data_IF_846055833882
#
_entry.id   IF_846055833882
#
_cell.length_a   1.000
_cell.length_b   1.000
_cell.length_c   1.000
_cell.angle_alpha   90.00
_cell.angle_beta   90.00
_cell.angle_gamma   90.00
#
_symmetry.space_group_name_H-M   'P 1'
#
loop_
_entity.id
_entity.type
_entity.pdbx_description
1 polymer ?
#
# COMPACT_ATOMS: atom_id res chain seq x y z
N UNK A 1 -3.54 -1.58 9.61
CA UNK A 1 -3.74 -3.01 10.63
C UNK A 1 -5.00 -2.81 11.00
N UNK A 2 -5.84 -3.78 11.51
CA UNK A 2 -7.22 -3.86 12.41
C UNK A 2 -7.43 -3.24 13.60
N UNK A 3 -6.40 -3.06 14.62
CA UNK A 3 -5.97 -2.45 15.48
C UNK A 3 -5.96 -0.62 15.60
N UNK A 4 -5.24 -0.91 14.42
CA UNK A 4 -4.56 1.04 13.83
C UNK A 4 -6.27 1.47 13.51
N UNK A 5 -7.21 0.80 12.42
CA UNK A 5 -8.26 1.23 12.03
C UNK A 5 -9.69 1.30 13.72
N UNK A 6 -8.98 0.16 14.70
CA UNK A 6 -10.21 0.37 15.84
C UNK A 6 -10.12 1.65 16.78
N UNK A 7 -8.91 2.26 16.46
CA UNK A 7 -8.76 3.10 17.27
C UNK A 7 -9.34 4.55 16.66
N UNK A 8 -9.06 4.43 15.06
CA UNK A 8 -10.18 5.40 14.65
C UNK A 8 -11.23 5.27 14.79
N UNK A 9 -11.82 4.70 14.47
CA UNK A 9 -12.99 4.31 14.68
C UNK A 9 -14.08 4.77 16.43
N UNK A 10 -12.70 4.09 17.17
CA UNK A 10 -13.50 4.55 18.62
C UNK A 10 -13.19 6.45 18.70
N UNK A 11 -12.50 6.85 18.42
CA UNK A 11 -12.41 8.16 18.66
C UNK A 11 -13.16 8.81 18.03
N UNK A 12 -13.42 8.89 16.26
CA UNK A 12 -14.20 9.41 15.44
C UNK A 12 -15.36 10.09 16.21
N UNK A 13 -15.87 11.49 16.45
CA UNK A 13 -16.07 12.50 16.75
C UNK A 13 -17.36 13.16 16.17
N UNK A 14 -17.00 13.01 14.74
CA UNK A 14 -17.79 13.43 13.90
C UNK A 14 -19.21 12.79 13.17
N UNK A 15 -20.43 13.49 13.32
CA UNK A 15 -21.67 12.99 13.05
C UNK A 15 -21.86 13.02 11.85
N UNK A 16 -21.95 13.74 11.18
CA UNK A 16 -21.74 13.79 9.27
C UNK A 16 -20.12 13.61 8.82
N UNK A 17 -19.52 14.12 9.19
CA UNK A 17 -18.32 14.04 8.49
C UNK A 17 -16.97 13.36 9.45
N UNK A 18 -17.01 12.18 9.63
CA UNK A 18 -15.75 11.89 10.73
C UNK A 18 -14.49 12.44 10.67
N UNK A 19 -14.14 13.04 12.21
CA UNK A 19 -13.37 13.91 12.77
C UNK A 19 -12.63 13.35 13.98
N UNK A 20 -11.28 13.41 13.61
CA UNK A 20 -10.12 13.17 14.74
C UNK A 20 -9.65 14.36 15.25
N UNK A 21 -10.18 14.88 15.74
CA UNK A 21 -8.99 15.93 16.59
C UNK A 21 -7.46 15.53 17.36
N UNK A 22 -6.49 16.49 17.04
CA UNK A 22 -5.43 15.79 17.80
C UNK A 22 -5.10 15.61 19.10
N UNK A 23 -6.20 16.11 19.94
CA UNK A 23 -6.70 15.32 21.74
C UNK A 23 -6.97 14.13 21.45
N UNK A 24 -7.84 13.56 20.04
CA UNK A 24 -8.36 12.34 19.73
C UNK A 24 -7.36 11.35 19.66
N UNK A 25 -6.25 11.95 19.11
CA UNK A 25 -5.11 10.80 18.23
C UNK A 25 -4.60 10.64 19.51
N UNK A 26 -3.90 11.94 20.50
CA UNK A 26 -2.70 11.39 21.36
C UNK A 26 -3.42 10.54 22.44
N UNK A 27 -4.84 9.75 22.10
CA UNK A 27 -5.73 9.12 23.35
C UNK A 27 -5.34 7.61 22.88
N UNK A 28 -4.50 7.23 21.73
CA UNK A 28 -4.79 6.19 20.80
C UNK A 28 -3.28 4.95 21.24
N UNK A 29 -3.78 4.04 22.01
CA UNK A 29 -3.38 3.28 22.09
C UNK A 29 -2.51 2.65 21.02
N UNK A 30 -1.48 2.74 20.98
CA UNK A 30 0.08 2.08 20.04
C UNK A 30 0.83 1.35 20.76
N UNK A 31 1.27 0.29 20.47
CA UNK A 31 2.02 -0.83 21.17
C UNK A 31 3.29 -0.33 20.18
N UNK A 32 4.58 0.13 21.26
CA UNK A 32 5.77 0.63 20.96
C UNK A 32 6.51 -0.07 21.27
N UNK A 33 7.35 -1.47 20.19
CA UNK A 33 8.15 -2.23 20.85
C UNK A 33 9.29 -1.72 20.78
N UNK A 34 10.64 -2.44 21.43
CA UNK A 34 11.95 -2.35 21.82
C UNK A 34 12.46 -1.15 20.52
N UNK A 35 13.08 -0.06 20.66
CA UNK A 35 13.90 0.58 19.01
C UNK A 35 14.83 -0.92 18.16
N UNK A 36 15.37 -1.85 18.58
CA UNK A 36 15.84 -2.82 17.87
C UNK A 36 14.61 -3.58 16.81
N UNK A 37 13.81 -3.51 17.93
CA UNK A 37 12.53 -4.43 16.83
C UNK A 37 11.76 -3.73 15.98
N UNK A 38 11.95 -1.93 16.33
CA UNK A 38 11.10 -0.99 14.93
C UNK A 38 11.73 -1.09 14.23
N UNK A 39 13.60 -0.90 14.29
CA UNK A 39 14.06 -1.04 12.88
C UNK A 39 14.17 -2.50 12.27
N UNK A 40 14.15 -3.17 13.20
CA UNK A 40 14.28 -5.20 12.25
C UNK A 40 12.69 -4.86 11.36
N UNK A 41 11.73 -4.47 12.00
CA UNK A 41 10.13 -4.22 11.20
C UNK A 41 10.24 -3.34 10.16
N UNK A 42 10.47 -2.26 10.37
CA UNK A 42 11.07 -1.20 9.30
C UNK A 42 11.71 -1.82 8.09
N UNK A 43 12.92 -2.32 8.31
CA UNK A 43 13.56 -2.88 7.00
C UNK A 43 12.77 -4.03 6.64
N UNK A 44 12.13 -4.89 7.05
CA UNK A 44 10.91 -6.22 6.35
C UNK A 44 10.28 -5.52 5.76
N UNK A 45 9.46 -4.58 6.11
CA UNK A 45 8.38 -3.48 5.59
C UNK A 45 8.72 -3.01 4.40
N UNK A 46 10.11 -2.09 4.16
CA UNK A 46 10.93 -1.83 3.11
C UNK A 46 11.01 -2.59 2.37
N UNK A 47 11.52 -3.81 2.44
CA UNK A 47 12.11 -5.14 1.59
C UNK A 47 10.53 -5.21 0.70
N UNK A 48 9.74 -5.49 1.25
CA UNK A 48 8.07 -6.07 0.62
C UNK A 48 7.71 -4.67 0.15
N UNK A 49 8.00 -3.52 0.60
CA UNK A 49 7.10 -2.39 -0.55
C UNK A 49 8.24 -2.61 -2.20
N UNK A 50 9.72 -2.50 -2.12
CA UNK A 50 10.29 -2.62 -2.94
C UNK A 50 10.03 -3.90 -4.18
N UNK A 51 9.72 -4.87 -3.42
CA UNK A 51 9.66 -6.46 -3.98
C UNK A 51 8.34 -6.16 -4.89
N UNK A 52 7.24 -5.62 -4.09
CA UNK A 52 5.69 -5.25 -5.20
C UNK A 52 5.87 -4.04 -5.99
N UNK A 53 7.24 -3.16 -6.10
CA UNK A 53 6.73 -2.24 -6.88
C UNK A 53 7.52 -2.66 -8.22
N UNK A 54 8.85 -3.71 -7.91
CA UNK A 54 9.49 -4.16 -9.00
C UNK A 54 8.49 -5.48 -9.58
N UNK A 55 7.38 -6.09 -8.94
CA UNK A 55 6.44 -6.63 -9.63
C UNK A 55 5.77 -5.96 -10.43
N UNK A 56 5.53 -4.77 -9.80
CA UNK A 56 4.03 -4.05 -10.76
C UNK A 56 5.19 -3.63 -11.63
N UNK A 57 5.96 -2.80 -11.88
CA UNK A 57 6.80 -2.80 -13.19
C UNK A 57 7.10 -3.63 -14.14
N UNK A 58 7.33 -5.05 -13.49
CA UNK A 58 7.57 -5.82 -14.48
C UNK A 58 5.94 -6.63 -15.28
N UNK A 59 5.16 -6.74 -14.29
CA UNK A 59 3.73 -6.47 -14.98
C UNK A 59 3.18 -6.18 -15.74
N UNK A 60 3.40 -4.35 -15.57
CA UNK A 60 3.43 -3.30 -16.58
C UNK A 60 4.10 -3.60 -17.93
N UNK A 61 5.48 -4.22 -17.99
CA UNK A 61 6.50 -4.27 -19.11
C UNK A 61 6.15 -5.44 -20.06
N UNK A 62 5.29 -6.41 -19.19
CA UNK A 62 4.89 -7.65 -20.01
C UNK A 62 3.71 -7.48 -20.32
N UNK A 63 2.94 -6.35 -20.14
CA UNK A 63 1.36 -6.15 -20.56
C UNK A 63 1.88 -5.63 -21.86
N UNK A 64 2.85 -4.15 -22.11
CA UNK A 64 2.78 -3.53 -22.89
C UNK A 64 3.86 -4.47 -24.03
N UNK A 65 4.96 -4.98 -23.50
CA UNK A 65 5.52 -6.53 -24.77
C UNK A 65 3.91 -7.14 -25.06
N UNK A 66 2.58 -7.61 -24.96
CA UNK A 66 2.35 -8.49 -25.01
C UNK A 66 1.14 -7.63 -26.34
N UNK A 67 0.88 -6.04 -25.99
CA UNK A 67 0.08 -5.16 -26.58
C UNK A 67 1.02 -5.05 -28.04
N UNK A 68 2.21 -4.81 -27.41
CA UNK A 68 3.14 -4.68 -29.18
C UNK A 68 2.78 -6.26 -29.65
N UNK A 69 3.16 -7.16 -29.24
CA UNK A 69 3.24 -8.71 -30.06
C UNK A 69 1.58 -8.71 -30.74
N UNK A 70 0.70 -8.42 -29.97
CA UNK A 70 -0.85 -8.72 -30.83
C UNK A 70 -0.97 -7.46 -31.84
N UNK A 71 -0.11 -6.11 -31.84
CA UNK A 71 -0.55 -5.23 -32.97
C UNK A 71 0.36 -5.75 -34.34
N UNK A 72 1.32 -6.30 -34.07
CA UNK A 72 2.45 -6.97 -35.12
C UNK A 72 1.92 -8.04 -35.52
N UNK A 73 1.40 -8.87 -34.93
CA UNK A 73 0.47 -9.92 -35.65
C UNK A 73 -0.70 -10.02 -36.04
N UNK A 74 -1.58 -8.55 -35.66
CA UNK A 74 -2.84 -8.06 -36.84
C UNK A 74 -2.19 -7.49 -38.14
N UNK A 75 -0.93 -6.68 -37.99
CA UNK A 75 -0.68 -6.00 -39.14
C UNK A 75 -0.42 -7.11 -39.68
N UNK A 76 0.40 -8.00 -39.57
CA UNK A 76 0.91 -8.73 -40.08
C UNK A 76 -0.13 -10.27 -40.82
N UNK A 77 -1.63 -9.85 -40.38
CA UNK A 77 -2.56 -10.54 -40.76
C UNK A 77 -3.47 -9.92 -41.58
N UNK A 78 -3.32 -8.69 -41.87
CA UNK A 78 -4.04 -7.54 -42.71
C UNK A 78 -3.51 -7.45 -43.87
N UNK A 79 -1.97 -7.43 -44.12
CA UNK A 79 -1.07 -7.00 -45.10
C UNK A 79 -0.89 -8.41 -45.65
#
# INVERSE_FOLDING_TARGET
SPFGRSQIFRFDNGSAQPNLSANSVMLYAFACPPLQEQFRIHKKITELFHICDNLKLQTQSAQQTQLHLADALTDAAIN
#
